data_IF_731460671854
#
_entry.id   IF_731460671854
#
_cell.length_a   1.000
_cell.length_b   1.000
_cell.length_c   1.000
_cell.angle_alpha   90.00
_cell.angle_beta   90.00
_cell.angle_gamma   90.00
#
_symmetry.space_group_name_H-M   'P 1'
#
loop_
_entity.id
_entity.type
_entity.pdbx_description
1 polymer ?
#
# COMPACT_ATOMS: atom_id res chain seq x y z
N UNK A 1 -17.58 12.91 -2.70
CA UNK A 1 -17.66 13.96 -3.54
C UNK A 1 -16.70 13.46 -4.89
N UNK A 2 -16.30 12.33 -5.05
CA UNK A 2 -15.17 12.16 -6.11
C UNK A 2 -15.71 11.97 -7.37
N UNK A 3 -15.12 12.68 -8.61
CA UNK A 3 -15.12 13.32 -9.93
C UNK A 3 -16.63 14.27 -10.38
N UNK A 4 -16.51 15.49 -9.66
CA UNK A 4 -17.30 16.44 -9.80
C UNK A 4 -16.31 17.73 -9.68
N UNK A 5 -16.02 17.98 -11.23
CA UNK A 5 -14.91 19.34 -11.36
C UNK A 5 -15.27 20.71 -11.46
N UNK A 6 -16.58 20.88 -11.62
CA UNK A 6 -17.19 22.36 -12.13
C UNK A 6 -17.93 23.02 -10.74
N UNK A 7 -18.55 23.89 -10.67
CA UNK A 7 -18.39 25.22 -9.34
C UNK A 7 -19.72 24.29 -9.12
N UNK A 8 -21.32 24.27 -9.74
CA UNK A 8 -22.50 24.01 -9.46
C UNK A 8 -22.46 22.66 -8.83
N UNK A 9 -21.58 21.89 -9.61
CA UNK A 9 -21.75 20.36 -8.82
C UNK A 9 -20.95 20.10 -7.53
N UNK A 10 -20.30 20.83 -7.37
CA UNK A 10 -19.79 20.21 -6.25
C UNK A 10 -20.47 20.87 -5.03
N UNK A 11 -21.13 22.49 -5.26
CA UNK A 11 -21.81 22.63 -3.88
C UNK A 11 -23.40 22.16 -3.98
N UNK A 12 -23.95 21.71 -4.98
CA UNK A 12 -25.18 20.59 -4.95
C UNK A 12 -24.32 18.90 -4.24
N UNK A 13 -23.08 18.60 -4.09
CA UNK A 13 -22.63 17.49 -3.62
C UNK A 13 -23.02 17.71 -2.45
N UNK A 14 -22.49 18.53 -2.05
CA UNK A 14 -22.50 19.33 -0.49
C UNK A 14 -23.51 19.51 0.29
N UNK A 15 -24.72 20.32 -0.59
CA UNK A 15 -25.87 20.66 0.48
C UNK A 15 -26.78 19.36 0.01
N UNK A 16 -26.45 18.22 -0.87
CA UNK A 16 -27.32 16.92 -0.55
C UNK A 16 -26.28 16.06 0.53
N UNK A 17 -25.31 16.04 0.42
CA UNK A 17 -24.73 15.35 2.08
C UNK A 17 -25.35 16.13 3.46
N UNK A 18 -25.73 17.86 3.38
CA UNK A 18 -25.73 18.14 4.55
C UNK A 18 -27.39 18.08 4.42
N UNK A 19 -28.20 17.83 4.06
CA UNK A 19 -29.53 17.70 3.82
C UNK A 19 -29.97 16.18 3.90
N UNK A 20 -28.84 15.07 3.84
CA UNK A 20 -28.70 13.82 4.37
C UNK A 20 -28.46 13.84 5.91
N UNK A 21 -28.04 14.70 6.41
CA UNK A 21 -27.31 14.63 7.66
C UNK A 21 -28.30 15.16 8.70
N UNK A 22 -29.41 16.19 8.07
CA UNK A 22 -30.56 16.45 8.58
C UNK A 22 -31.70 15.45 8.80
N UNK A 23 -31.58 14.76 7.64
CA UNK A 23 -32.84 13.92 7.57
C UNK A 23 -32.70 12.65 8.57
N UNK A 24 -31.18 12.25 8.03
CA UNK A 24 -30.44 10.95 9.28
C UNK A 24 -30.36 11.82 10.95
N UNK A 25 -30.41 13.16 10.95
CA UNK A 25 -30.86 13.48 12.43
C UNK A 25 -28.93 13.59 12.98
N UNK A 26 -28.00 13.36 11.82
CA UNK A 26 -26.17 13.66 12.26
C UNK A 26 -26.22 14.63 12.42
N UNK A 27 -25.43 14.75 13.64
CA UNK A 27 -24.94 15.86 14.46
C UNK A 27 -23.85 16.50 13.88
N UNK A 28 -22.99 15.79 13.35
CA UNK A 28 -21.70 16.27 12.60
C UNK A 28 -21.17 15.90 11.37
N UNK A 29 -20.67 16.89 10.40
CA UNK A 29 -20.17 16.18 9.53
C UNK A 29 -18.74 16.93 8.80
N UNK A 30 -17.86 16.64 8.16
CA UNK A 30 -16.60 16.65 7.73
C UNK A 30 -16.52 16.84 6.24
N UNK A 31 -15.84 17.69 5.50
CA UNK A 31 -15.56 18.13 4.52
C UNK A 31 -13.71 18.69 4.26
N UNK A 32 -13.04 17.71 3.23
CA UNK A 32 -12.14 18.10 3.37
C UNK A 32 -12.11 19.78 2.46
N UNK A 33 -11.04 20.64 2.99
CA UNK A 33 -10.97 21.62 2.22
C UNK A 33 -10.88 21.69 0.43
N UNK A 34 -11.86 22.70 -0.09
CA UNK A 34 -11.91 22.44 -1.24
C UNK A 34 -10.52 23.51 -1.87
N UNK A 35 -10.23 22.74 -2.61
CA UNK A 35 -8.16 23.02 -3.46
C UNK A 35 -7.58 22.59 -2.84
N UNK A 36 -7.60 21.63 -1.55
CA UNK A 36 -5.87 21.04 -1.20
C UNK A 36 -5.51 19.74 -2.10
N UNK A 37 -6.27 19.20 -3.24
CA UNK A 37 -5.86 18.09 -3.80
C UNK A 37 -4.70 18.54 -4.91
N UNK A 38 -4.51 17.69 -5.44
CA UNK A 38 -3.76 17.50 -7.00
C UNK A 38 -3.94 18.16 -8.26
N UNK A 39 -5.26 19.16 -8.35
CA UNK A 39 -5.53 19.81 -9.25
C UNK A 39 -5.93 21.24 -8.62
N UNK A 40 -5.26 22.21 -9.06
CA UNK A 40 -5.40 23.48 -9.20
C UNK A 40 -4.37 24.26 -9.32
N UNK A 41 -3.70 25.18 -10.55
CA UNK A 41 -2.36 25.83 -10.14
C UNK A 41 -3.20 27.34 -10.35
N UNK A 42 -2.05 28.20 -9.61
CA UNK A 42 -3.33 29.72 -9.55
C UNK A 42 -3.21 29.97 -8.12
N UNK A 43 -2.89 31.42 -7.54
CA UNK A 43 -3.06 31.54 -6.14
C UNK A 43 -4.88 32.20 -6.13
N UNK A 44 -5.12 32.78 -7.51
CA UNK A 44 -6.43 32.98 -8.45
C UNK A 44 -7.40 32.66 -8.11
N UNK A 45 -7.35 30.94 -7.85
CA UNK A 45 -8.49 30.15 -7.42
C UNK A 45 -8.25 29.68 -5.62
N UNK A 46 -7.99 30.15 -5.58
CA UNK A 46 -8.11 29.93 -4.03
C UNK A 46 -8.67 30.95 -3.16
N UNK A 47 -9.16 32.23 -3.55
CA UNK A 47 -10.20 33.56 -3.70
C UNK A 47 -11.55 32.98 -3.77
N UNK A 48 -11.57 32.51 -5.12
CA UNK A 48 -12.96 31.68 -5.61
C UNK A 48 -13.22 30.43 -4.61
N UNK A 49 -12.70 29.54 -4.18
CA UNK A 49 -12.54 28.93 -3.26
C UNK A 49 -12.97 29.45 -1.90
N UNK A 50 -12.61 30.59 -1.48
CA UNK A 50 -12.49 31.41 -0.41
C UNK A 50 -14.09 31.91 -0.36
N UNK A 51 -14.57 32.17 -1.41
CA UNK A 51 -15.95 33.13 -1.58
C UNK A 51 -17.16 31.81 -1.37
N UNK A 52 -16.65 30.34 -1.87
CA UNK A 52 -17.69 29.06 -2.35
C UNK A 52 -18.04 28.54 -1.06
N UNK A 53 -17.28 28.34 -0.36
CA UNK A 53 -17.41 27.85 1.47
C UNK A 53 -18.72 28.91 1.81
N UNK A 54 -18.39 29.95 1.75
CA UNK A 54 -19.16 31.31 2.28
C UNK A 54 -20.40 31.80 1.47
N UNK A 55 -20.79 30.74 0.18
CA UNK A 55 -22.20 30.81 -0.69
C UNK A 55 -23.02 29.63 -0.25
N UNK A 56 -22.17 28.64 0.24
CA UNK A 56 -22.45 27.39 0.80
C UNK A 56 -23.79 27.00 1.75
N UNK A 57 -22.68 27.66 3.20
CA UNK A 57 -23.01 28.37 4.40
C UNK A 57 -24.53 29.20 4.67
N UNK A 58 -24.54 30.11 3.51
CA UNK A 58 -25.77 30.70 3.25
C UNK A 58 -26.61 30.09 2.90
N UNK A 59 -26.23 28.83 2.19
CA UNK A 59 -27.66 28.14 1.58
C UNK A 59 -28.80 27.22 2.38
N UNK A 60 -27.56 27.08 3.79
CA UNK A 60 -28.67 26.57 4.96
C UNK A 60 -29.65 27.71 5.38
N UNK A 61 -30.26 28.60 4.66
CA UNK A 61 -31.00 29.50 4.85
C UNK A 61 -32.36 29.05 6.17
N UNK A 62 -32.44 27.11 6.08
CA UNK A 62 -32.87 26.83 6.69
C UNK A 62 -32.82 26.52 8.20
N UNK A 63 -32.62 26.98 9.59
CA UNK A 63 -31.72 26.43 10.55
C UNK A 63 -32.06 25.15 10.97
N UNK A 64 -31.04 24.13 10.88
CA UNK A 64 -30.99 22.73 10.97
C UNK A 64 -31.17 22.26 12.25
N UNK A 65 -32.36 21.46 12.66
CA UNK A 65 -32.63 20.60 13.66
C UNK A 65 -31.86 19.69 14.30
N UNK A 66 -31.06 19.09 13.56
CA UNK A 66 -30.11 18.28 13.66
C UNK A 66 -28.22 17.83 13.62
N UNK A 67 -28.56 18.94 12.67
CA UNK A 67 -26.70 19.11 12.14
C UNK A 67 -26.12 20.43 13.04
N UNK A 68 -25.40 20.03 14.08
CA UNK A 68 -24.88 20.99 14.78
C UNK A 68 -23.57 21.65 14.49
N UNK A 69 -22.78 21.08 13.77
CA UNK A 69 -21.32 20.99 13.80
C UNK A 69 -20.65 20.25 12.04
N UNK A 70 -20.19 21.33 11.50
CA UNK A 70 -19.73 21.10 10.23
C UNK A 70 -18.30 21.43 10.64
N UNK A 71 -17.64 20.18 9.92
CA UNK A 71 -15.92 20.05 9.96
C UNK A 71 -15.13 20.37 9.02
N UNK A 72 -14.01 21.41 8.79
CA UNK A 72 -13.67 21.45 7.44
C UNK A 72 -12.22 21.18 7.63
N UNK A 73 -12.01 20.08 6.82
CA UNK A 73 -10.30 19.23 6.92
C UNK A 73 -9.68 20.16 5.88
N UNK A 74 -8.77 20.67 6.85
CA UNK A 74 -7.07 21.20 5.71
C UNK A 74 -6.14 20.47 6.14
N UNK A 75 -5.97 19.34 4.46
CA UNK A 75 -4.73 18.90 4.58
C UNK A 75 -3.57 19.27 4.52
N UNK A 76 -3.27 20.91 4.43
CA UNK A 76 -1.75 21.46 4.32
C UNK A 76 -1.58 22.42 5.33
N UNK A 77 -1.08 22.12 6.46
CA UNK A 77 -0.65 23.22 7.65
C UNK A 77 -0.62 24.77 7.24
N UNK A 78 0.43 24.69 5.93
CA UNK A 78 0.39 25.91 4.97
C UNK A 78 -0.07 26.87 4.66
N UNK A 79 -1.63 26.34 4.09
CA UNK A 79 -2.43 27.11 4.06
C UNK A 79 -3.97 27.28 5.29
N UNK A 80 -3.45 27.09 6.54
CA UNK A 80 -4.29 27.35 7.28
C UNK A 80 -4.74 28.67 8.02
N UNK A 81 -3.73 29.36 7.66
CA UNK A 81 -3.67 31.10 7.99
C UNK A 81 -4.70 31.71 6.87
N UNK A 82 -4.41 31.82 5.52
CA UNK A 82 -5.49 31.90 4.48
C UNK A 82 -6.72 31.49 4.87
N UNK A 83 -6.88 30.49 5.30
CA UNK A 83 -8.33 29.60 5.50
C UNK A 83 -8.98 30.46 6.80
N UNK A 84 -8.36 30.90 7.51
CA UNK A 84 -8.88 31.64 9.01
C UNK A 84 -9.00 32.91 8.63
N UNK A 85 -8.30 33.90 7.92
CA UNK A 85 -8.65 35.36 7.19
C UNK A 85 -9.61 34.99 6.49
N UNK A 86 -10.39 33.61 5.83
CA UNK A 86 -11.11 33.84 4.88
C UNK A 86 -12.55 33.91 5.52
N UNK A 87 -12.62 32.98 6.55
CA UNK A 87 -13.90 32.57 7.55
C UNK A 87 -13.86 34.33 8.55
N UNK A 88 -12.93 34.53 8.93
CA UNK A 88 -13.26 36.26 9.52
C UNK A 88 -13.58 37.16 8.51
N UNK A 89 -13.71 36.91 7.20
CA UNK A 89 -14.02 37.53 5.98
C UNK A 89 -15.29 37.70 5.76
N UNK A 90 -15.81 36.76 6.17
CA UNK A 90 -17.26 36.05 5.71
C UNK A 90 -18.53 36.53 6.32
N UNK A 91 -17.97 36.71 8.11
CA UNK A 91 -18.99 36.90 8.60
C UNK A 91 -20.16 35.58 9.24
N UNK A 92 -19.63 34.60 9.20
CA UNK A 92 -20.23 33.51 9.23
C UNK A 92 -19.95 32.99 10.91
N UNK A 93 -19.15 33.70 11.33
CA UNK A 93 -18.57 33.73 12.70
C UNK A 93 -19.08 35.05 13.36
N UNK A 94 -20.38 35.03 13.94
CA UNK A 94 -20.25 35.75 15.22
C UNK A 94 -18.92 36.28 15.76
N UNK A 95 -18.22 37.57 16.26
CA UNK A 95 -16.78 37.36 16.74
C UNK A 95 -17.61 37.12 18.46
N UNK A 96 -16.96 36.14 19.38
CA UNK A 96 -17.50 35.95 20.67
C UNK A 96 -17.29 37.59 21.05
N UNK A 97 -18.13 37.49 21.07
CA UNK A 97 -18.89 39.11 21.98
C UNK A 97 -17.69 38.97 23.10
N UNK A 98 -16.82 40.60 23.02
CA UNK A 98 -16.29 40.78 24.13
C UNK A 98 -17.09 40.79 25.53
N UNK A 99 -16.84 40.26 26.29
CA UNK A 99 -17.30 40.52 27.93
C UNK A 99 -17.53 41.91 28.17
N UNK A 100 -18.60 42.69 28.05
CA UNK A 100 -18.65 43.40 28.44
C UNK A 100 -18.24 43.69 30.01
N UNK A 101 -17.16 44.32 30.62
CA UNK A 101 -16.82 44.45 31.77
C UNK A 101 -17.98 45.54 32.33
N UNK A 102 -18.63 44.67 33.37
CA UNK A 102 -18.87 45.85 34.22
C UNK A 102 -18.13 46.51 35.16
N UNK A 103 -18.46 47.75 35.21
CA UNK A 103 -17.71 48.64 36.34
C UNK A 103 -17.50 47.83 37.57
N UNK A 104 -16.51 48.00 38.09
CA UNK A 104 -16.10 47.60 39.45
C UNK A 104 -16.79 47.96 40.60
N UNK A 105 -17.83 47.68 41.21
CA UNK A 105 -18.56 47.74 42.42
C UNK A 105 -17.47 46.79 43.17
N UNK A 106 -16.91 47.47 44.38
CA UNK A 106 -16.26 46.76 45.05
C UNK A 106 -17.01 45.86 45.69
N UNK A 107 -16.40 44.07 45.68
CA UNK A 107 -17.01 43.47 46.50
C UNK A 107 -15.66 42.74 46.66
N UNK A 108 -15.23 41.59 48.35
CA UNK A 108 -14.23 41.24 48.08
C UNK A 108 -13.99 39.80 47.34
N UNK A 109 -12.53 39.67 47.70
CA UNK A 109 -11.68 38.79 46.66
C UNK A 109 -12.30 37.23 47.33
N UNK A 110 -12.92 36.50 46.83
CA UNK A 110 -13.44 34.87 47.37
C UNK A 110 -12.70 34.65 46.06
N UNK A 111 -11.43 33.78 46.41
CA UNK A 111 -10.58 32.63 45.82
C UNK A 111 -11.92 31.65 45.18
N UNK A 112 -11.83 31.64 43.48
CA UNK A 112 -12.61 31.08 42.99
C UNK A 112 -11.86 29.67 42.61
N UNK A 113 -11.73 28.40 43.32
CA UNK A 113 -11.37 27.49 42.89
C UNK A 113 -12.38 26.32 41.84
N UNK A 114 -11.80 26.30 40.59
CA UNK A 114 -12.37 25.75 39.83
C UNK A 114 -12.42 24.67 39.51
N UNK A 115 -12.90 23.57 38.47
CA UNK A 115 -12.64 22.29 38.25
C UNK A 115 -12.72 21.89 36.86
N UNK A 116 -11.86 20.96 36.49
CA UNK A 116 -11.84 20.83 35.30
C UNK A 116 -11.58 19.15 34.49
N UNK A 117 -12.44 18.71 33.83
CA UNK A 117 -12.48 17.05 33.60
C UNK A 117 -11.41 17.09 32.17
N UNK A 118 -10.73 16.23 32.39
CA UNK A 118 -9.80 16.14 31.16
C UNK A 118 -10.49 14.39 30.61
N UNK A 119 -10.67 14.44 29.70
CA UNK A 119 -11.32 12.47 29.05
C UNK A 119 -10.48 12.45 28.41
N UNK A 120 -9.85 11.18 28.65
CA UNK A 120 -9.15 10.49 27.52
C UNK A 120 -8.91 8.88 27.91
N UNK A 121 -9.02 8.18 26.82
CA UNK A 121 -8.38 6.68 27.28
C UNK A 121 -7.17 6.24 27.63
N UNK A 122 -6.15 7.25 27.18
CA UNK A 122 -4.58 7.17 27.63
C UNK A 122 -4.22 7.67 28.32
N UNK A 123 -5.43 7.89 29.62
CA UNK A 123 -4.71 8.49 30.68
C UNK A 123 -4.19 7.18 31.67
N UNK A 124 -4.54 5.93 30.99
CA UNK A 124 -3.82 4.99 31.75
C UNK A 124 -2.59 4.88 31.24
N UNK A 125 -2.12 5.34 30.04
CA UNK A 125 -0.82 4.81 29.59
C UNK A 125 0.12 5.64 29.37
N UNK A 126 0.15 6.96 30.27
CA UNK A 126 0.73 7.52 30.84
C UNK A 126 2.45 7.07 31.15
N UNK A 127 3.09 7.26 30.77
CA UNK A 127 5.00 6.73 31.13
C UNK A 127 4.74 7.43 32.91
N UNK A 128 6.09 6.27 33.39
CA UNK A 128 6.02 6.90 34.75
C UNK A 128 7.01 8.14 34.73
N UNK A 129 7.62 8.91 33.64
CA UNK A 129 8.24 10.13 33.81
C UNK A 129 7.15 11.49 33.31
N UNK A 130 6.47 10.83 32.76
CA UNK A 130 4.59 11.87 32.29
C UNK A 130 4.03 11.98 33.74
N UNK A 131 3.88 10.38 34.49
CA UNK A 131 2.93 10.20 35.86
C UNK A 131 4.11 11.47 37.05
N UNK A 132 5.12 11.53 36.97
CA UNK A 132 5.97 12.20 38.08
C UNK A 132 6.19 13.47 37.36
N UNK A 133 5.82 14.16 36.22
CA UNK A 133 5.87 15.57 35.33
C UNK A 133 4.68 16.11 36.14
N UNK A 134 3.36 15.34 36.20
CA UNK A 134 2.24 16.08 36.36
C UNK A 134 1.82 15.65 38.49
N UNK A 135 2.54 15.18 38.88
CA UNK A 135 2.71 15.08 40.36
C UNK A 135 3.61 16.28 40.43
N UNK A 136 4.56 16.64 40.04
CA UNK A 136 5.20 17.97 40.38
C UNK A 136 4.70 19.35 39.60
N UNK A 137 3.55 19.31 38.57
CA UNK A 137 2.68 20.39 38.45
C UNK A 137 1.67 20.61 39.50
N UNK A 138 1.15 19.49 40.23
CA UNK A 138 0.65 19.47 41.32
C UNK A 138 0.90 20.52 42.35
N UNK A 139 2.10 20.01 42.49
CA UNK A 139 2.55 20.70 43.52
C UNK A 139 3.51 21.62 43.46
N UNK A 140 4.07 22.14 42.13
CA UNK A 140 4.22 23.52 41.96
C UNK A 140 3.07 24.67 42.02
N UNK A 141 1.86 24.12 41.26
CA UNK A 141 1.09 25.01 41.27
C UNK A 141 -0.33 25.23 42.60
N UNK A 142 -0.10 24.59 43.50
CA UNK A 142 -0.98 24.17 44.40
C UNK A 142 -2.50 23.65 43.89
N UNK A 143 -2.26 23.16 42.89
CA UNK A 143 -3.60 22.24 42.29
C UNK A 143 -4.06 21.01 42.36
N UNK A 144 -4.81 20.53 42.79
CA UNK A 144 -5.38 19.19 42.83
C UNK A 144 -5.61 18.16 41.78
N UNK A 145 -5.01 17.16 41.47
CA UNK A 145 -5.51 16.64 40.10
C UNK A 145 -5.76 14.89 40.57
N UNK A 146 -7.05 14.65 40.11
CA UNK A 146 -7.79 13.20 40.85
C UNK A 146 -8.26 12.64 39.62
N UNK A 147 -7.29 11.06 39.67
CA UNK A 147 -7.88 10.44 38.46
C UNK A 147 -9.28 9.82 39.02
N UNK A 148 -10.08 10.04 38.19
CA UNK A 148 -11.83 9.48 38.27
C UNK A 148 -12.42 8.47 38.20
N UNK A 149 -11.51 7.91 36.76
CA UNK A 149 -11.90 6.71 36.21
C UNK A 149 -10.93 6.53 35.50
N UNK A 150 -10.33 5.19 34.47
CA UNK A 150 -9.56 5.06 34.19
C UNK A 150 -9.49 6.11 32.54
N UNK A 151 -10.74 6.60 32.11
CA UNK A 151 -10.51 7.65 31.02
C UNK A 151 -11.03 9.20 31.64
N UNK A 152 -10.42 9.41 32.79
CA UNK A 152 -11.19 10.90 33.53
C UNK A 152 -9.77 11.10 34.58
N UNK A 153 -9.94 11.92 34.22
CA UNK A 153 -8.52 13.41 35.15
C UNK A 153 -9.51 14.61 35.44
N UNK A 154 -9.62 14.82 36.97
CA UNK A 154 -10.09 15.83 37.61
C UNK A 154 -9.42 16.68 37.81
N UNK A 155 -9.07 17.83 37.57
CA UNK A 155 -7.94 19.07 37.88
C UNK A 155 -8.40 20.04 38.79
N UNK A 156 -8.16 20.82 39.87
CA UNK A 156 -8.66 21.49 40.67
C UNK A 156 -7.57 22.37 41.28
N UNK A 157 -8.00 23.92 41.32
CA UNK A 157 -7.84 24.68 42.05
C UNK A 157 -8.08 26.08 41.81
N UNK A 158 -7.21 26.73 41.69
CA UNK A 158 -6.98 28.83 40.98
C UNK A 158 -7.00 28.61 39.89
N UNK A 159 -8.24 29.43 38.89
CA UNK A 159 -8.43 29.01 37.47
C UNK A 159 -7.25 29.34 36.86
N UNK A 160 -6.08 30.29 36.60
CA UNK A 160 -4.90 30.01 35.57
C UNK A 160 -4.49 28.93 35.79
N UNK A 161 -3.97 28.11 37.40
CA UNK A 161 -3.38 27.50 37.52
C UNK A 161 -3.86 25.95 36.77
N UNK A 162 -5.23 26.03 36.58
CA UNK A 162 -5.65 24.88 36.31
C UNK A 162 -5.70 24.80 35.03
N UNK A 163 -5.64 26.03 34.51
CA UNK A 163 -6.27 25.97 32.62
C UNK A 163 -4.35 25.47 32.41
N UNK A 164 -3.36 25.94 32.74
CA UNK A 164 -2.06 26.22 32.49
C UNK A 164 -1.97 24.22 32.51
N UNK A 165 -2.11 23.75 33.79
CA UNK A 165 -1.58 22.48 34.06
C UNK A 165 -2.53 21.52 33.11
N UNK A 166 -4.11 21.49 33.31
CA UNK A 166 -4.63 20.81 31.61
C UNK A 166 -4.11 21.31 30.62
N UNK A 167 -3.58 22.51 30.21
CA UNK A 167 -3.01 22.37 29.05
C UNK A 167 -2.12 21.71 28.76
N UNK A 168 -0.97 21.26 30.12
CA UNK A 168 0.21 20.71 29.87
C UNK A 168 -0.19 19.36 30.26
N UNK A 169 -0.94 18.75 30.67
CA UNK A 169 -1.66 17.06 30.84
C UNK A 169 -2.35 17.13 29.59
N UNK A 170 -2.89 17.64 28.51
CA UNK A 170 -3.44 17.13 27.83
C UNK A 170 -2.31 17.31 26.43
N UNK A 171 -1.04 17.49 26.46
CA UNK A 171 0.06 17.61 26.01
C UNK A 171 0.76 15.98 25.92
N UNK A 172 0.81 15.77 27.86
CA UNK A 172 1.39 14.51 27.99
C UNK A 172 0.67 13.50 27.18
N UNK A 173 -1.19 13.21 27.40
CA UNK A 173 -1.66 12.58 26.81
C UNK A 173 -1.90 12.31 25.51
N UNK A 174 -1.64 13.83 24.74
CA UNK A 174 -1.25 13.91 22.76
C UNK A 174 -0.29 12.67 22.60
N UNK A 175 0.89 13.37 23.41
CA UNK A 175 2.26 12.26 23.34
C UNK A 175 1.93 10.55 23.30
N UNK A 176 1.44 10.62 24.77
CA UNK A 176 1.23 8.96 24.94
C UNK A 176 0.10 8.46 23.44
N UNK A 177 -0.82 8.82 23.12
CA UNK A 177 -1.73 8.48 21.62
C UNK A 177 -0.51 8.66 20.71
N UNK A 178 0.27 9.54 20.17
CA UNK A 178 1.23 9.29 19.63
C UNK A 178 2.51 8.51 19.64
N UNK A 179 2.58 8.15 20.24
CA UNK A 179 3.51 6.77 20.92
C UNK A 179 2.83 5.73 20.77
N UNK A 180 1.47 5.68 20.99
CA UNK A 180 0.88 4.07 21.01
C UNK A 180 0.44 4.06 19.24
N UNK A 181 0.58 5.16 18.73
CA UNK A 181 0.02 4.71 16.93
C UNK A 181 1.34 4.74 16.29
N UNK A 182 2.42 5.20 16.73
CA UNK A 182 3.54 4.91 16.27
C UNK A 182 4.28 3.49 16.50
N UNK A 183 4.29 2.89 17.88
CA UNK A 183 4.47 1.53 18.29
C UNK A 183 3.60 0.42 17.60
N UNK A 184 1.97 1.09 17.18
CA UNK A 184 0.99 0.23 15.97
C UNK A 184 1.95 0.13 14.84
N UNK A 185 2.32 1.33 14.21
CA UNK A 185 2.92 1.53 12.65
C UNK A 185 4.24 1.15 12.54
N UNK A 186 5.14 0.82 13.65
CA UNK A 186 6.81 0.16 13.68
C UNK A 186 6.17 -1.20 13.87
N UNK A 187 5.24 -1.85 14.73
CA UNK A 187 5.40 -3.28 14.48
C UNK A 187 4.73 -3.71 13.52
N UNK A 188 3.80 -2.42 12.54
CA UNK A 188 3.35 -3.89 11.41
C UNK A 188 4.53 -3.20 10.22
N UNK A 189 5.27 -1.93 10.57
CA UNK A 189 6.31 -1.87 9.37
C UNK A 189 7.22 -3.28 9.39
N UNK A 190 8.03 -3.46 10.62
CA UNK A 190 8.65 -4.19 11.16
C UNK A 190 8.45 -6.12 10.56
N UNK A 191 7.15 -6.14 10.42
CA UNK A 191 6.70 -7.52 9.69
C UNK A 191 6.87 -7.30 8.29
N UNK A 192 7.08 -6.33 7.37
CA UNK A 192 6.77 -6.47 6.15
C UNK A 192 8.45 -5.70 5.67
N UNK A 193 9.12 -4.92 6.65
CA UNK A 193 10.13 -4.24 6.17
C UNK A 193 11.04 -4.22 6.94
N UNK A 194 12.39 -4.05 6.91
CA UNK A 194 13.54 -3.95 7.65
C UNK A 194 14.58 -3.29 6.75
N UNK A 195 15.40 -2.15 7.09
CA UNK A 195 16.35 -1.62 6.74
C UNK A 195 17.63 -2.02 7.01
N UNK A 196 18.41 -2.95 6.25
CA UNK A 196 19.78 -2.78 5.97
C UNK A 196 21.01 -2.05 5.70
N UNK A 197 22.11 -2.18 6.57
CA UNK A 197 23.15 -1.08 6.41
C UNK A 197 24.36 -2.37 6.52
N UNK A 198 25.31 -2.56 5.14
CA UNK A 198 26.24 -2.99 4.94
C UNK A 198 27.88 -2.42 6.03
N UNK A 199 27.79 -3.48 6.80
CA UNK A 199 29.33 -2.84 7.33
C UNK A 199 30.69 -4.14 7.09
N UNK A 200 31.16 -3.40 6.05
CA UNK A 200 32.47 -4.09 5.52
C UNK A 200 31.81 -4.94 4.69
N UNK A 201 32.07 -6.61 4.94
CA UNK A 201 31.40 -7.63 4.20
C UNK A 201 30.22 -8.15 5.00
N UNK A 202 29.27 -7.47 6.16
CA UNK A 202 28.99 -8.21 6.37
C UNK A 202 27.17 -7.12 6.74
N UNK A 203 25.93 -7.88 6.59
CA UNK A 203 24.97 -6.78 6.35
C UNK A 203 24.38 -7.05 7.95
N UNK A 204 23.99 -5.64 8.39
CA UNK A 204 23.35 -5.50 9.85
C UNK A 204 21.67 -4.74 9.47
N UNK A 205 20.76 -5.61 10.11
CA UNK A 205 19.60 -5.11 10.08
C UNK A 205 19.17 -3.72 11.22
N UNK A 206 18.47 -2.53 10.74
CA UNK A 206 19.05 -1.67 11.88
C UNK A 206 17.22 -2.01 12.63
N UNK A 207 17.93 -1.18 13.89
CA UNK A 207 16.40 -1.72 14.92
C UNK A 207 14.82 -0.97 14.27
N UNK A 208 14.04 -1.61 14.50
CA UNK A 208 12.71 -1.47 14.10
C UNK A 208 11.90 0.23 14.11
N UNK A 209 12.39 0.88 15.06
CA UNK A 209 12.02 2.14 15.00
C UNK A 209 12.76 3.03 14.27
N UNK A 210 14.40 2.81 14.23
CA UNK A 210 15.08 3.24 13.03
C UNK A 210 14.87 3.16 11.56
N UNK A 211 14.48 1.76 11.39
CA UNK A 211 13.67 1.29 10.22
C UNK A 211 12.82 2.34 9.64
N UNK A 212 11.74 2.48 10.30
CA UNK A 212 10.42 3.18 10.19
C UNK A 212 10.66 4.45 9.89
N UNK A 213 11.28 5.27 10.35
CA UNK A 213 11.85 6.70 10.51
C UNK A 213 12.09 6.64 8.91
N UNK A 214 13.06 5.85 8.65
CA UNK A 214 14.03 5.78 7.52
C UNK A 214 13.20 5.86 6.10
N UNK A 215 12.12 4.61 6.64
CA UNK A 215 11.20 4.31 5.48
C UNK A 215 9.96 5.36 5.20
N UNK A 216 9.36 6.36 6.44
CA UNK A 216 8.54 7.15 6.48
C UNK A 216 9.29 8.90 5.75
N UNK A 217 10.49 8.90 5.81
CA UNK A 217 11.66 10.02 5.62
C UNK A 217 11.44 9.97 3.99
N UNK A 218 12.14 8.12 3.21
CA UNK A 218 12.09 7.93 2.41
C UNK A 218 10.60 8.05 1.34
N UNK A 219 9.51 7.67 1.72
CA UNK A 219 8.50 7.77 1.17
C UNK A 219 7.85 9.24 1.22
N UNK A 220 8.12 10.08 2.26
CA UNK A 220 8.37 11.42 1.68
C UNK A 220 8.64 12.25 0.59
N UNK A 221 9.86 11.45 0.16
CA UNK A 221 10.84 11.87 -0.91
C UNK A 221 11.82 12.92 -0.08
N UNK A 222 11.96 13.16 0.70
CA UNK A 222 12.87 13.58 1.18
C UNK A 222 14.17 13.01 0.66
N UNK A 223 15.48 13.83 0.71
CA UNK A 223 16.65 13.81 0.16
C UNK A 223 17.38 12.57 0.89
N UNK A 224 17.60 13.30 2.34
CA UNK A 224 17.88 12.35 3.18
C UNK A 224 17.43 12.62 4.66
N UNK A 225 17.83 11.67 5.33
CA UNK A 225 17.64 11.52 7.18
C UNK A 225 18.46 10.83 7.88
N UNK A 226 18.17 11.30 9.05
CA UNK A 226 19.41 11.27 10.18
C UNK A 226 18.80 10.39 11.45
N UNK A 227 19.41 9.40 11.71
CA UNK A 227 19.31 8.56 12.53
C UNK A 227 20.24 8.45 13.93
N UNK A 228 20.15 8.06 15.19
CA UNK A 228 20.92 7.57 16.34
C UNK A 228 21.07 6.54 16.52
N UNK A 229 22.29 6.02 16.46
CA UNK A 229 22.50 4.45 17.36
C UNK A 229 23.78 4.72 17.79
N UNK A 230 23.66 3.86 19.14
CA UNK A 230 25.07 3.23 19.38
C UNK A 230 25.44 4.81 20.47
N UNK A 231 24.69 6.05 19.92
CA UNK A 231 25.68 7.32 20.39
C UNK A 231 25.79 7.95 19.28
N UNK A 232 26.14 7.36 18.18
CA UNK A 232 26.14 8.14 16.53
C UNK A 232 25.54 8.64 15.91
N UNK A 233 25.90 9.47 15.26
CA UNK A 233 24.41 10.01 14.36
C UNK A 233 24.96 9.58 12.61
N UNK A 234 23.99 8.89 12.34
CA UNK A 234 24.15 8.68 11.14
C UNK A 234 23.52 9.35 10.07
N UNK A 235 23.57 9.54 8.84
CA UNK A 235 23.13 10.34 7.64
C UNK A 235 22.81 9.67 6.48
N UNK A 236 21.33 9.14 6.32
CA UNK A 236 21.32 8.59 5.11
C UNK A 236 21.19 9.34 3.82
N UNK A 237 21.76 9.22 2.89
CA UNK A 237 21.57 9.64 1.35
C UNK A 237 20.72 8.83 0.58
N UNK A 238 19.70 9.09 0.18
CA UNK A 238 18.68 8.80 -0.31
C UNK A 238 18.67 8.27 -2.16
N UNK A 239 19.00 8.92 -2.52
CA UNK A 239 19.50 8.88 -4.14
C UNK A 239 20.92 8.05 -4.30
N UNK A 240 21.84 7.98 -3.54
CA UNK A 240 23.32 7.17 -3.02
C UNK A 240 22.37 5.75 -2.89
N UNK A 241 21.74 5.31 -2.46
CA UNK A 241 21.48 4.86 -1.05
C UNK A 241 22.84 4.34 -0.02
N UNK A 242 23.40 5.10 0.55
CA UNK A 242 24.28 5.19 1.27
C UNK A 242 24.18 6.05 2.86
N UNK A 243 24.57 5.50 3.77
CA UNK A 243 24.94 6.01 4.88
C UNK A 243 25.92 6.76 5.21
N UNK A 244 26.56 7.59 5.87
CA UNK A 244 27.57 8.46 6.54
C UNK A 244 27.36 8.62 7.76
N UNK A 245 28.31 8.55 8.24
CA UNK A 245 28.54 8.33 9.86
C UNK A 245 29.55 9.99 9.74
N UNK A 246 28.64 10.65 11.14
CA UNK A 246 29.67 12.20 11.43
C UNK A 246 30.94 12.35 11.79
N UNK A 247 31.55 11.58 12.67
CA UNK A 247 32.64 11.11 13.11
C UNK A 247 33.37 10.90 12.74
N UNK A 248 33.55 9.81 11.26
CA UNK A 248 34.22 8.75 11.05
C UNK A 248 34.42 8.61 9.73
N UNK A 249 33.68 9.55 8.63
CA UNK A 249 33.69 9.73 7.18
C UNK A 249 33.14 8.46 6.66
N UNK A 250 33.13 7.03 7.01
CA UNK A 250 32.62 6.09 6.21
C UNK A 250 31.71 5.67 5.78
N UNK A 251 31.59 5.62 4.72
CA UNK A 251 30.07 5.25 3.65
C UNK A 251 29.88 3.62 3.82
N UNK A 252 28.86 3.17 4.36
CA UNK A 252 27.92 2.23 4.21
C UNK A 252 27.10 2.23 2.69
N UNK A 253 26.47 1.00 2.60
CA UNK A 253 25.37 1.00 1.88
C UNK A 253 23.89 0.37 2.47
N UNK A 254 23.16 1.37 2.45
CA UNK A 254 21.55 1.00 2.81
C UNK A 254 20.82 0.17 1.57
N UNK A 255 20.24 -0.76 2.05
CA UNK A 255 19.25 -1.46 1.44
C UNK A 255 17.95 -1.39 2.42
N UNK A 256 16.51 -1.47 1.67
CA UNK A 256 15.34 -1.72 1.96
C UNK A 256 15.27 -3.53 1.75
N UNK A 257 15.07 -4.32 2.71
CA UNK A 257 15.39 -5.43 3.13
C UNK A 257 13.14 -5.80 3.34
N UNK A 258 12.65 -6.92 2.45
CA UNK A 258 11.85 -7.30 3.25
C UNK A 258 11.86 -8.21 4.42
N UNK A 259 11.61 -7.74 5.66
CA UNK A 259 11.71 -8.07 6.56
C UNK A 259 11.28 -9.34 7.03
N UNK A 260 10.25 -10.36 5.96
CA UNK A 260 9.62 -11.65 6.44
C UNK A 260 9.81 -11.74 4.90
N UNK A 261 10.47 -13.16 4.63
CA UNK A 261 10.48 -14.25 3.30
C UNK A 261 8.31 -14.30 3.39
N UNK A 262 7.49 -13.83 3.58
CA UNK A 262 6.49 -14.30 3.22
C UNK A 262 5.30 -13.76 4.86
N UNK A 263 4.42 -12.62 4.57
CA UNK A 263 3.30 -12.13 4.54
C UNK A 263 2.78 -10.74 4.58
N UNK A 264 1.63 -10.33 3.39
CA UNK A 264 0.52 -9.90 2.99
C UNK A 264 0.73 -8.44 4.13
N UNK A 265 0.49 -7.47 2.96
CA UNK A 265 -0.04 -5.59 3.57
C UNK A 265 0.23 -4.68 4.33
N UNK A 266 1.42 -3.53 3.37
CA UNK A 266 0.20 -2.78 2.13
C UNK A 266 1.67 -1.63 1.91
N UNK A 267 2.05 -2.23 1.17
CA UNK A 267 2.04 -1.35 -0.23
C UNK A 267 1.62 -2.31 -1.60
N UNK A 268 1.00 -1.48 -2.34
CA UNK A 268 0.52 -2.46 -3.86
C UNK A 268 1.00 -2.44 -4.34
N UNK A 269 2.94 -2.57 -4.40
CA UNK A 269 3.97 -1.93 -5.15
C UNK A 269 4.33 -3.59 -5.64
N UNK A 270 3.66 -4.15 -7.02
CA UNK A 270 4.25 -5.76 -7.35
C UNK A 270 5.56 -5.40 -7.71
N UNK A 271 6.57 -5.37 -6.74
CA UNK A 271 7.82 -5.33 -7.50
C UNK A 271 8.26 -6.50 -8.54
N UNK A 272 8.95 -5.86 -9.50
CA UNK A 272 9.66 -6.81 -10.62
C UNK A 272 10.54 -7.84 -10.01
N UNK A 273 10.49 -9.07 -10.59
CA UNK A 273 11.64 -10.21 -10.26
C UNK A 273 13.03 -9.35 -10.48
N UNK A 274 13.83 -9.59 -9.37
CA UNK A 274 15.28 -9.28 -9.18
C UNK A 274 16.46 -9.32 -10.20
N UNK A 275 15.91 -10.40 -11.37
CA UNK A 275 16.64 -10.54 -12.37
C UNK A 275 16.30 -9.72 -13.57
N UNK A 276 15.32 -8.79 -13.78
CA UNK A 276 14.66 -7.99 -14.48
C UNK A 276 16.05 -6.72 -14.68
N UNK A 277 16.81 -6.46 -15.45
CA UNK A 277 17.06 -4.92 -15.85
C UNK A 277 16.32 -3.55 -16.20
N UNK A 278 16.80 -2.38 -16.33
CA UNK A 278 16.09 -1.59 -15.89
C UNK A 278 15.56 -1.27 -17.42
N UNK A 279 13.74 -1.07 -17.16
CA UNK A 279 13.23 -0.92 -18.32
C UNK A 279 12.67 0.60 -19.05
N UNK A 280 13.50 1.46 -18.35
CA UNK A 280 13.56 2.77 -18.41
C UNK A 280 11.92 3.34 -18.81
N UNK A 281 11.20 2.93 -18.36
CA UNK A 281 9.67 3.30 -18.80
C UNK A 281 9.26 2.33 -19.76
N UNK A 282 9.56 1.86 -20.40
CA UNK A 282 9.20 0.42 -21.39
C UNK A 282 7.78 -0.55 -20.30
N UNK A 283 7.00 -0.53 -21.20
CA UNK A 283 6.10 -2.36 -20.45
C UNK A 283 6.67 -3.14 -20.77
N UNK A 284 7.40 -3.66 -22.14
CA UNK A 284 8.15 -4.52 -22.89
C UNK A 284 9.28 -4.75 -23.23
N UNK A 285 10.49 -5.32 -22.41
CA UNK A 285 11.46 -5.73 -23.19
C UNK A 285 11.86 -7.10 -22.98
N UNK A 286 12.66 -7.49 -24.13
CA UNK A 286 12.89 -8.62 -24.49
C UNK A 286 14.67 -9.28 -24.08
N UNK A 287 14.83 -9.48 -23.26
CA UNK A 287 16.18 -9.39 -23.02
C UNK A 287 17.20 -11.07 -22.81
N UNK A 288 18.19 -11.02 -24.17
CA UNK A 288 18.83 -12.25 -24.27
C UNK A 288 19.56 -12.77 -23.79
N UNK A 289 19.37 -13.36 -23.24
CA UNK A 289 20.60 -14.02 -22.11
C UNK A 289 21.64 -14.47 -22.44
N UNK A 290 23.08 -14.05 -21.79
CA UNK A 290 24.34 -14.24 -21.90
C UNK A 290 24.57 -15.55 -21.48
N UNK A 291 25.34 -16.36 -22.50
CA UNK A 291 25.14 -17.51 -21.94
C UNK A 291 26.24 -18.20 -20.70
N UNK A 292 27.09 -17.67 -20.44
CA UNK A 292 27.61 -17.66 -19.49
C UNK A 292 27.17 -17.25 -18.08
N UNK A 293 25.75 -16.56 -18.28
CA UNK A 293 25.53 -16.17 -16.76
C UNK A 293 24.67 -17.27 -15.87
N UNK A 294 25.07 -17.20 -14.50
CA UNK A 294 24.11 -18.41 -13.73
C UNK A 294 22.54 -18.91 -14.05
N UNK A 295 22.01 -17.19 -14.75
CA UNK A 295 20.75 -17.32 -14.71
C UNK A 295 20.12 -18.02 -15.98
N UNK A 296 21.27 -18.27 -17.02
CA UNK A 296 20.80 -18.62 -18.72
C UNK A 296 21.47 -20.23 -18.31
N UNK A 297 22.26 -20.31 -17.51
CA UNK A 297 22.70 -22.19 -17.04
C UNK A 297 21.54 -22.81 -16.54
N UNK A 298 20.55 -22.03 -15.87
CA UNK A 298 20.26 -22.71 -14.76
C UNK A 298 18.62 -22.88 -15.57
N UNK A 299 18.51 -21.96 -16.69
CA UNK A 299 17.47 -22.40 -17.64
C UNK A 299 17.98 -23.56 -18.56
N UNK A 300 18.72 -23.56 -19.15
CA UNK A 300 19.61 -24.26 -20.04
C UNK A 300 19.65 -25.48 -19.51
N UNK A 301 20.22 -25.74 -18.10
CA UNK A 301 20.09 -27.06 -17.42
C UNK A 301 18.80 -27.51 -17.34
N UNK A 302 17.74 -26.96 -16.94
CA UNK A 302 16.27 -27.59 -16.47
C UNK A 302 15.86 -27.84 -18.15
N UNK A 303 16.24 -27.28 -19.01
CA UNK A 303 16.10 -27.48 -20.35
C UNK A 303 16.25 -29.24 -20.66
N UNK A 304 17.67 -29.04 -20.81
CA UNK A 304 18.44 -30.45 -21.08
C UNK A 304 18.15 -31.56 -20.87
N UNK A 305 17.73 -31.00 -19.18
CA UNK A 305 17.25 -32.27 -17.92
C UNK A 305 15.93 -32.92 -18.74
N UNK A 306 14.60 -32.36 -19.35
CA UNK A 306 13.29 -32.20 -19.64
C UNK A 306 13.06 -32.60 -20.91
N UNK A 307 14.30 -32.31 -22.04
CA UNK A 307 14.05 -32.44 -23.72
C UNK A 307 15.34 -33.49 -24.08
N UNK A 308 15.40 -33.96 -24.64
CA UNK A 308 16.18 -34.58 -25.59
C UNK A 308 16.90 -33.67 -26.69
N UNK A 309 16.80 -32.59 -26.90
CA UNK A 309 17.27 -31.58 -27.63
C UNK A 309 18.60 -30.61 -27.24
N UNK A 310 19.43 -31.03 -27.33
CA UNK A 310 21.15 -30.84 -27.19
C UNK A 310 21.78 -29.21 -27.26
N UNK A 311 20.67 -28.31 -28.75
CA UNK A 311 20.93 -27.31 -28.98
C UNK A 311 20.38 -26.12 -28.63
N UNK A 312 20.43 -26.14 -27.66
CA UNK A 312 19.66 -24.62 -27.21
C UNK A 312 20.44 -22.83 -27.41
N UNK A 313 19.90 -22.27 -28.14
CA UNK A 313 19.75 -20.87 -28.31
C UNK A 313 18.60 -20.46 -29.12
N UNK A 314 18.78 -19.18 -29.09
CA UNK A 314 19.16 -18.42 -28.03
C UNK A 314 18.13 -18.47 -26.96
N UNK A 315 18.31 -17.87 -25.27
CA UNK A 315 17.21 -18.06 -24.22
C UNK A 315 16.72 -16.72 -23.80
N UNK A 316 15.84 -15.94 -24.68
CA UNK A 316 14.87 -14.51 -23.76
C UNK A 316 14.24 -14.53 -22.54
N UNK A 317 14.69 -13.55 -22.11
CA UNK A 317 13.78 -13.57 -20.79
C UNK A 317 12.80 -12.31 -21.20
N UNK A 318 11.87 -12.45 -20.53
CA UNK A 318 10.59 -11.70 -21.25
C UNK A 318 10.17 -10.81 -19.66
N UNK A 319 10.62 -9.44 -20.25
CA UNK A 319 10.12 -8.48 -19.02
C UNK A 319 8.80 -7.66 -19.60
N UNK A 320 7.61 -8.23 -18.80
CA UNK A 320 6.12 -7.70 -19.37
C UNK A 320 5.59 -7.13 -17.77
N UNK A 321 5.86 -5.75 -17.81
CA UNK A 321 5.56 -4.99 -16.50
C UNK A 321 4.00 -5.18 -16.24
N UNK A 322 3.02 -4.76 -17.04
CA UNK A 322 1.57 -5.07 -17.50
C UNK A 322 1.07 -6.46 -17.41
N UNK A 323 1.99 -7.66 -18.09
CA UNK A 323 1.72 -8.44 -17.31
C UNK A 323 1.71 -9.92 -16.29
N UNK A 324 3.06 -9.16 -15.57
CA UNK A 324 3.86 -9.24 -13.97
C UNK A 324 2.99 -9.11 -13.52
N UNK A 325 2.40 -7.77 -13.11
CA UNK A 325 1.43 -7.13 -12.48
C UNK A 325 0.13 -8.16 -11.83
N UNK A 326 -0.41 -8.12 -13.61
CA UNK A 326 -1.39 -9.40 -13.36
C UNK A 326 -1.18 -10.49 -13.00
N UNK A 327 -0.25 -11.19 -13.36
CA UNK A 327 0.16 -12.27 -12.76
C UNK A 327 0.03 -12.50 -11.45
N UNK A 328 0.68 -11.73 -10.59
CA UNK A 328 0.80 -11.38 -9.59
C UNK A 328 -0.03 -11.23 -8.51
N UNK A 329 -1.24 -10.15 -8.83
CA UNK A 329 -2.32 -9.95 -8.51
C UNK A 329 -3.05 -11.89 -8.14
N UNK A 330 -3.09 -12.19 -9.48
CA UNK A 330 -3.63 -13.56 -9.09
C UNK A 330 -2.95 -14.60 -8.06
N UNK A 331 -1.92 -14.35 -8.49
CA UNK A 331 -1.01 -15.64 -7.34
C UNK A 331 -1.13 -15.14 -6.06
N UNK A 332 -1.27 -13.82 -5.43
CA UNK A 332 -1.61 -13.34 -4.28
C UNK A 332 -2.68 -14.14 -3.92
N UNK A 333 -3.91 -13.54 -4.88
CA UNK A 333 -5.23 -14.00 -4.46
C UNK A 333 -5.38 -15.54 -3.81
N UNK A 334 -4.31 -16.46 -5.10
CA UNK A 334 -4.53 -17.50 -4.95
C UNK A 334 -3.94 -17.77 -3.75
N UNK A 335 -2.75 -17.43 -3.04
CA UNK A 335 -2.37 -17.62 -2.04
C UNK A 335 -2.43 -17.59 -0.91
N UNK A 336 -3.04 -16.48 -0.96
CA UNK A 336 -4.24 -16.47 0.31
C UNK A 336 -5.14 -17.44 0.66
N UNK A 337 -5.91 -17.59 -0.64
CA UNK A 337 -6.79 -18.96 -0.60
C UNK A 337 -6.63 -20.30 -0.34
N UNK A 338 -5.38 -21.03 -0.87
CA UNK A 338 -4.09 -22.07 -0.30
C UNK A 338 -3.09 -21.81 0.21
N UNK A 339 -2.90 -21.24 1.71
CA UNK A 339 -1.63 -20.86 2.07
C UNK A 339 -0.62 -22.67 2.64
N UNK A 340 -1.18 -22.94 2.46
CA UNK A 340 -0.30 -24.75 2.57
C UNK A 340 -0.42 -25.42 1.19
N UNK A 341 -0.24 -24.79 0.34
CA UNK A 341 -0.14 -25.51 -1.17
C UNK A 341 0.89 -25.23 -2.04
N UNK A 342 1.28 -25.99 -2.71
CA UNK A 342 2.00 -25.03 -3.95
C UNK A 342 1.17 -24.68 -5.06
N UNK A 343 1.39 -23.35 -5.04
CA UNK A 343 -0.31 -22.42 -5.92
C UNK A 343 0.63 -22.48 -7.43
N UNK A 344 1.93 -22.50 -7.08
CA UNK A 344 2.92 -21.99 -8.91
C UNK A 344 3.74 -22.70 -9.31
N UNK A 345 3.86 -22.98 -10.40
CA UNK A 345 4.47 -24.07 -11.43
C UNK A 345 5.28 -23.66 -12.19
N UNK A 346 6.72 -24.04 -12.37
CA UNK A 346 7.53 -23.80 -13.69
C UNK A 346 7.10 -24.66 -15.09
N UNK A 347 6.18 -24.17 -15.81
CA UNK A 347 5.85 -25.34 -16.61
C UNK A 347 6.35 -25.05 -18.32
N UNK A 348 5.99 -25.66 -19.20
CA UNK A 348 6.58 -25.43 -20.43
C UNK A 348 5.01 -25.52 -21.53
N UNK A 349 5.85 -24.66 -22.68
CA UNK A 349 4.39 -24.12 -23.73
C UNK A 349 5.27 -24.11 -24.93
N UNK A 350 5.01 -24.97 -26.08
CA UNK A 350 5.82 -25.01 -27.07
C UNK A 350 4.38 -24.25 -28.01
N UNK A 351 5.47 -23.16 -28.90
CA UNK A 351 4.13 -22.75 -30.26
C UNK A 351 4.95 -22.26 -30.99
N UNK A 352 4.75 -21.52 -32.20
CA UNK A 352 5.05 -21.17 -33.45
C UNK A 352 6.09 -19.80 -33.06
N UNK A 353 6.27 -19.40 -33.71
CA UNK A 353 7.52 -18.15 -33.77
C UNK A 353 6.50 -16.83 -34.28
N UNK A 354 4.98 -16.84 -34.88
CA UNK A 354 4.31 -15.54 -35.42
C UNK A 354 3.47 -15.76 -33.53
N UNK A 355 3.45 -17.07 -32.85
CA UNK A 355 2.64 -16.57 -31.77
C UNK A 355 3.08 -16.26 -30.59
N UNK A 356 4.81 -16.21 -30.94
CA UNK A 356 5.55 -15.77 -29.41
C UNK A 356 5.95 -14.19 -29.69
N UNK A 357 5.16 -13.87 -30.80
CA UNK A 357 5.19 -12.02 -30.63
C UNK A 357 3.65 -11.57 -30.18
N UNK A 358 2.65 -12.13 -30.45
CA UNK A 358 1.50 -12.33 -30.23
C UNK A 358 1.75 -12.67 -28.06
N UNK A 359 2.50 -13.63 -27.81
CA UNK A 359 2.74 -14.05 -26.18
C UNK A 359 3.15 -13.12 -25.68
N UNK A 360 4.37 -12.54 -25.81
CA UNK A 360 5.09 -11.52 -25.67
C UNK A 360 4.37 -9.85 -25.38
N UNK A 361 3.70 -9.57 -26.41
CA UNK A 361 2.88 -8.56 -26.06
C UNK A 361 1.62 -9.07 -25.33
N UNK A 362 0.97 -9.99 -25.14
CA UNK A 362 -0.42 -9.64 -24.47
C UNK A 362 -0.60 -10.58 -23.48
N UNK A 363 0.41 -11.46 -23.38
CA UNK A 363 0.24 -13.02 -22.35
C UNK A 363 -0.04 -14.28 -23.21
N UNK A 364 -0.77 -15.16 -22.42
CA UNK A 364 -1.31 -16.63 -22.97
C UNK A 364 -2.66 -15.95 -22.93
N UNK A 365 -3.70 -16.18 -24.01
CA UNK A 365 -4.72 -16.31 -24.67
C UNK A 365 -5.21 -17.29 -24.42
N UNK A 366 -6.51 -18.01 -24.41
CA UNK A 366 -7.06 -19.23 -24.94
C UNK A 366 -7.65 -19.20 -25.83
N UNK A 367 -8.34 -18.02 -26.64
CA UNK A 367 -8.67 -17.71 -27.72
C UNK A 367 -7.72 -18.27 -28.96
N UNK A 368 -6.41 -18.11 -28.41
CA UNK A 368 -5.19 -18.60 -29.38
C UNK A 368 -4.58 -20.12 -29.68
N UNK A 369 -5.04 -20.83 -28.07
CA UNK A 369 -4.04 -21.82 -27.86
C UNK A 369 -5.13 -23.10 -28.53
N UNK A 370 -6.02 -23.03 -28.97
CA UNK A 370 -7.32 -23.97 -29.45
C UNK A 370 -6.72 -24.85 -30.74
N UNK A 371 -5.95 -24.72 -31.27
CA UNK A 371 -5.23 -25.22 -32.47
C UNK A 371 -5.04 -26.72 -32.66
N UNK A 372 -4.58 -27.08 -31.10
CA UNK A 372 -4.15 -28.23 -31.02
C UNK A 372 -4.29 -29.31 -29.94
N UNK A 373 -5.56 -29.80 -29.86
CA UNK A 373 -6.39 -30.55 -29.08
C UNK A 373 -7.29 -29.67 -28.19
N UNK A 374 -8.54 -29.61 -27.82
CA UNK A 374 -9.39 -29.58 -26.73
C UNK A 374 -9.67 -30.46 -25.94
N UNK A 375 -8.58 -31.62 -25.96
CA UNK A 375 -9.34 -33.16 -25.47
C UNK A 375 -9.31 -32.96 -23.26
N UNK A 376 -8.68 -31.73 -23.20
CA UNK A 376 -8.48 -31.42 -21.73
C UNK A 376 -8.99 -29.59 -21.28
N UNK A 377 -9.85 -29.46 -22.18
CA UNK A 377 -10.60 -27.87 -22.13
C UNK A 377 -10.39 -27.09 -23.51
N UNK A 378 -11.15 -25.59 -23.56
CA UNK A 378 -10.48 -24.47 -23.73
C UNK A 378 -10.08 -23.98 -22.71
N UNK A 379 -8.38 -24.06 -22.91
CA UNK A 379 -7.83 -23.15 -22.50
C UNK A 379 -6.30 -22.97 -22.88
N UNK A 380 -5.23 -22.66 -22.11
CA UNK A 380 -3.99 -22.15 -22.24
C UNK A 380 -3.48 -23.87 -21.78
N UNK A 381 -2.29 -24.64 -22.47
CA UNK A 381 -1.76 -25.93 -21.98
C UNK A 381 -0.70 -25.98 -22.07
N UNK A 382 -0.08 -26.53 -20.52
CA UNK A 382 1.24 -26.46 -20.00
C UNK A 382 1.82 -27.79 -19.87
N UNK A 383 2.93 -28.06 -20.41
CA UNK A 383 3.54 -29.53 -19.38
C UNK A 383 4.71 -29.39 -18.63
N UNK A 384 4.74 -30.47 -18.02
CA UNK A 384 5.52 -30.38 -16.82
C UNK A 384 6.93 -30.38 -17.55
N UNK A 385 6.68 -31.20 -18.56
CA UNK A 385 8.44 -31.34 -18.76
C UNK A 385 8.51 -31.03 -20.13
N UNK A 386 9.65 -30.54 -20.86
CA UNK A 386 10.24 -29.56 -22.05
C UNK A 386 9.35 -30.70 -23.04
N UNK A 387 10.30 -32.00 -23.03
CA UNK A 387 10.07 -32.81 -24.25
C UNK A 387 8.62 -32.83 -24.80
N UNK A 388 7.81 -32.51 -23.69
CA UNK A 388 6.33 -32.53 -24.41
C UNK A 388 6.10 -31.62 -25.29
N UNK A 389 6.40 -30.51 -24.78
CA UNK A 389 6.14 -29.17 -25.31
C UNK A 389 7.08 -29.05 -26.52
N UNK A 390 8.25 -29.65 -26.87
CA UNK A 390 9.20 -30.09 -27.98
C UNK A 390 8.21 -30.68 -28.89
N UNK A 391 7.87 -31.32 -29.17
CA UNK A 391 6.95 -31.94 -30.17
C UNK A 391 6.49 -30.96 -31.41
N UNK A 392 6.70 -31.64 -32.46
CA UNK A 392 5.89 -30.29 -33.79
C UNK A 392 4.68 -30.44 -33.96
N UNK A 393 3.78 -30.90 -33.28
CA UNK A 393 2.41 -30.57 -33.41
C UNK A 393 2.20 -29.33 -32.15
N UNK A 394 3.15 -28.96 -31.22
CA UNK A 394 3.24 -27.79 -30.56
C UNK A 394 3.92 -26.72 -30.36
N UNK A 395 5.10 -27.23 -31.17
CA UNK A 395 6.13 -25.90 -30.94
C UNK A 395 6.59 -26.58 -32.81
N UNK A 396 5.96 -26.35 -33.95
CA UNK A 396 6.49 -26.34 -34.78
C UNK A 396 7.78 -25.68 -35.63
N UNK A 397 8.65 -26.25 -36.20
CA UNK A 397 9.66 -25.42 -36.91
C UNK A 397 9.26 -24.92 -37.62
N UNK A 398 10.27 -23.35 -37.90
CA UNK A 398 9.70 -22.51 -38.71
C UNK A 398 10.65 -22.67 -39.96
N UNK A 399 10.59 -21.75 -40.91
CA UNK A 399 11.41 -22.30 -42.15
C UNK A 399 12.90 -22.20 -42.33
N UNK A 400 13.72 -21.69 -40.63
CA UNK A 400 15.09 -22.40 -40.08
C UNK A 400 15.18 -23.20 -39.28
N UNK A 401 14.38 -24.00 -39.37
CA UNK A 401 14.02 -25.15 -38.62
C UNK A 401 14.35 -24.98 -36.99
N UNK A 402 13.45 -23.99 -36.58
CA UNK A 402 13.56 -23.15 -35.17
C UNK A 402 12.62 -23.60 -34.56
N UNK A 403 12.72 -23.97 -33.44
CA UNK A 403 11.36 -24.41 -32.62
C UNK A 403 11.16 -23.38 -31.49
N UNK A 404 10.52 -22.94 -31.10
CA UNK A 404 9.92 -22.10 -30.18
C UNK A 404 9.54 -22.56 -28.52
N UNK A 405 9.71 -22.72 -27.13
CA UNK A 405 9.02 -22.95 -26.36
C UNK A 405 9.28 -21.82 -25.01
N UNK A 406 8.05 -21.67 -24.37
CA UNK A 406 7.82 -20.96 -23.08
C UNK A 406 8.61 -21.75 -21.98
N UNK A 407 9.47 -21.30 -20.92
CA UNK A 407 9.35 -21.50 -19.76
C UNK A 407 8.90 -20.69 -19.01
N UNK A 408 7.10 -21.27 -18.43
CA UNK A 408 6.21 -19.97 -17.71
C UNK A 408 5.97 -20.30 -16.17
N UNK A 409 5.74 -19.51 -15.14
CA UNK A 409 5.48 -19.41 -14.55
C UNK A 409 3.85 -19.45 -14.46
N UNK A 410 3.09 -20.30 -13.93
CA UNK A 410 1.72 -21.07 -14.06
C UNK A 410 1.08 -21.03 -12.64
N UNK A 411 0.26 -20.18 -12.68
CA UNK A 411 -0.73 -20.19 -10.67
C UNK A 411 -1.75 -21.73 -11.35
N UNK A 412 -1.39 -22.83 -10.59
CA UNK A 412 -1.91 -23.70 -10.62
C UNK A 412 -3.13 -24.14 -9.43
N UNK A 413 -3.14 -23.73 -8.13
CA UNK A 413 -3.53 -23.26 -6.85
C UNK A 413 -4.34 -24.57 -6.89
N UNK A 414 -5.92 -25.02 -6.68
CA UNK A 414 -6.64 -26.38 -6.86
C UNK A 414 -6.93 -26.91 -7.98
N UNK A 415 -6.50 -28.15 -7.73
CA UNK A 415 -6.60 -28.56 -9.41
C UNK A 415 -8.01 -29.39 -9.21
N UNK A 416 -8.35 -29.83 -10.35
CA UNK A 416 -9.53 -30.47 -10.96
C UNK A 416 -8.92 -31.48 -12.25
N UNK A 417 -9.61 -32.73 -12.32
CA UNK A 417 -9.53 -33.49 -13.42
C UNK A 417 -10.09 -33.06 -14.69
N UNK A 418 -9.50 -32.91 -15.77
CA UNK A 418 -9.50 -31.95 -16.93
C UNK A 418 -10.56 -32.81 -17.89
N UNK A 419 -11.41 -32.40 -18.37
CA UNK A 419 -12.41 -33.51 -20.02
C UNK A 419 -12.65 -32.84 -21.21
N UNK A 420 -12.69 -32.92 -21.95
CA UNK A 420 -13.30 -32.47 -23.33
C UNK A 420 -14.28 -31.42 -23.04
N UNK A 421 -14.04 -30.18 -23.68
CA UNK A 421 -15.16 -29.11 -24.04
C UNK A 421 -15.27 -28.59 -22.95
N UNK A 422 -14.62 -28.15 -21.83
CA UNK A 422 -14.15 -27.66 -20.19
C UNK A 422 -13.89 -26.11 -21.07
N UNK A 423 -14.93 -25.33 -20.52
CA UNK A 423 -14.41 -23.61 -20.58
C UNK A 423 -14.20 -22.99 -19.42
N UNK A 424 -14.52 -23.48 -18.34
CA UNK A 424 -14.27 -22.85 -16.98
C UNK A 424 -13.48 -24.62 -15.86
N UNK A 425 -12.62 -24.27 -14.94
CA UNK A 425 -12.60 -25.42 -14.07
C UNK A 425 -13.86 -25.84 -13.79
N UNK A 426 -13.62 -26.95 -13.04
CA UNK A 426 -14.89 -27.74 -11.97
C UNK A 426 -14.99 -26.85 -11.01
N UNK A 427 -16.43 -26.81 -10.38
CA UNK A 427 -15.87 -26.12 -9.06
C UNK A 427 -16.06 -27.04 -7.64
N UNK A 428 -15.36 -26.34 -6.64
CA UNK A 428 -14.77 -27.05 -5.37
C UNK A 428 -15.81 -27.61 -4.66
N UNK A 429 -16.93 -27.51 -4.95
CA UNK A 429 -18.08 -28.09 -4.28
C UNK A 429 -19.39 -27.77 -5.07
N UNK A 430 -19.14 -28.65 -5.82
CA UNK A 430 -20.86 -29.30 -6.48
C UNK A 430 -22.05 -28.53 -6.08
N UNK A 431 -22.16 -29.01 -4.70
CA UNK A 431 -23.07 -28.06 -3.53
C UNK A 431 -23.55 -26.46 -2.76
N UNK A 432 -22.31 -26.21 -3.18
CA UNK A 432 -22.06 -24.98 -2.72
C UNK A 432 -21.24 -24.17 -3.87
N UNK A 433 -22.37 -23.30 -4.43
CA UNK A 433 -21.86 -22.13 -5.34
C UNK A 433 -20.83 -20.85 -4.72
N UNK A 434 -20.90 -20.81 -3.62
CA UNK A 434 -20.09 -19.99 -3.49
C UNK A 434 -18.73 -20.50 -2.97
N UNK A 435 -18.24 -21.65 -2.82
CA UNK A 435 -16.84 -22.02 -3.08
C UNK A 435 -16.04 -22.10 -4.25
N UNK A 436 -16.76 -21.51 -4.89
CA UNK A 436 -16.36 -21.08 -6.56
C UNK A 436 -15.56 -22.46 -7.50
N UNK A 437 -14.54 -22.07 -8.26
CA UNK A 437 -14.24 -22.99 -9.39
C UNK A 437 -12.84 -23.47 -8.39
N UNK A 438 -12.03 -24.37 -9.20
CA UNK A 438 -11.05 -24.87 -9.06
C UNK A 438 -10.03 -24.06 -9.79
N UNK A 439 -8.45 -23.59 -9.94
CA UNK A 439 -8.07 -22.80 -10.38
C UNK A 439 -6.93 -23.45 -11.83
N UNK A 440 -7.20 -24.80 -11.79
CA UNK A 440 -6.08 -25.22 -12.60
C UNK A 440 -6.82 -26.91 -13.22
N UNK A 441 -7.32 -27.38 -14.60
CA UNK A 441 -7.39 -28.32 -14.79
C UNK A 441 -6.30 -29.17 -15.14
N UNK A 442 -6.16 -30.71 -14.47
CA UNK A 442 -5.52 -31.29 -14.70
C UNK A 442 -5.64 -33.19 -15.92
N UNK A 443 -4.64 -33.60 -16.67
CA UNK A 443 -4.58 -34.47 -16.98
C UNK A 443 -4.90 -36.16 -16.00
N UNK A 444 -3.96 -35.83 -14.64
CA UNK A 444 -4.27 -36.52 -13.53
C UNK A 444 -4.28 -35.78 -12.66
N UNK A 445 -4.75 -36.35 -11.60
CA UNK A 445 -5.18 -35.65 -9.61
C UNK A 445 -3.85 -36.11 -9.23
N UNK A 446 -3.42 -37.57 -9.11
CA UNK A 446 -2.64 -38.04 -8.51
C UNK A 446 -1.01 -38.08 -9.61
N UNK A 447 -0.87 -37.74 -10.66
CA UNK A 447 0.21 -37.44 -11.47
C UNK A 447 -0.12 -36.35 -12.47
N UNK A 448 0.03 -35.63 -11.97
CA UNK A 448 -0.23 -34.46 -13.07
C UNK A 448 0.75 -34.16 -14.07
N UNK A 449 0.58 -34.10 -15.51
CA UNK A 449 1.42 -33.89 -16.49
C UNK A 449 1.27 -33.07 -17.51
N UNK A 450 -0.24 -32.68 -17.25
CA UNK A 450 -0.03 -31.56 -18.42
C UNK A 450 -1.60 -31.06 -17.63
N UNK A 451 -1.02 -29.49 -17.63
CA UNK A 451 -1.86 -28.11 -16.76
C UNK A 451 -3.05 -27.66 -18.11
N UNK A 452 -4.11 -26.97 -17.61
CA UNK A 452 -4.88 -26.38 -18.39
C UNK A 452 -4.94 -25.01 -17.67
N UNK A 453 -4.96 -23.82 -18.11
CA UNK A 453 -5.53 -22.83 -17.35
C UNK A 453 -6.33 -22.10 -18.26
N UNK A 454 -7.47 -21.58 -17.63
CA UNK A 454 -8.75 -20.66 -18.03
C UNK A 454 -8.47 -19.39 -17.80
N UNK A 455 -7.84 -19.24 -16.71
CA UNK A 455 -7.87 -17.65 -16.85
C UNK A 455 -6.19 -16.71 -17.50
N UNK A 456 -6.50 -15.84 -18.65
CA UNK A 456 -5.83 -14.90 -19.23
C UNK A 456 -4.41 -14.67 -18.61
N UNK A 457 -4.78 -14.24 -17.35
CA UNK A 457 -3.40 -13.82 -16.17
C UNK A 457 -3.00 -15.12 -15.69
N UNK A 458 -3.56 -16.42 -15.47
CA UNK A 458 -2.91 -17.49 -15.20
C UNK A 458 -1.65 -18.10 -15.39
N UNK A 459 -0.94 -17.36 -16.31
CA UNK A 459 0.27 -17.75 -16.20
C UNK A 459 1.05 -16.54 -17.03
N UNK A 460 2.78 -16.11 -16.41
CA UNK A 460 3.48 -15.65 -17.22
C UNK A 460 4.99 -15.96 -17.72
N UNK A 461 4.67 -15.88 -19.57
CA UNK A 461 5.94 -16.48 -19.95
C UNK A 461 7.38 -15.86 -19.84
N UNK A 462 7.87 -16.35 -18.92
CA UNK A 462 9.12 -15.88 -18.56
C UNK A 462 10.17 -15.94 -18.99
N UNK A 463 10.48 -17.18 -19.95
CA UNK A 463 11.66 -17.00 -21.07
C UNK A 463 11.05 -17.89 -22.14
N UNK A 464 11.91 -17.39 -23.23
CA UNK A 464 11.42 -17.94 -24.55
C UNK A 464 12.96 -18.39 -24.84
N UNK A 465 12.57 -19.96 -24.99
CA UNK A 465 13.93 -20.88 -25.16
C UNK A 465 13.46 -21.27 -26.67
N UNK A 466 14.73 -20.66 -27.53
CA UNK A 466 15.16 -21.41 -28.87
C UNK A 466 15.42 -22.43 -29.28
N UNK A 467 15.69 -23.24 -29.90
CA UNK A 467 16.26 -24.62 -29.96
C UNK A 467 16.11 -25.01 -31.38
N UNK A 468 17.04 -25.84 -32.41
CA UNK A 468 16.62 -26.27 -33.29
C UNK A 468 16.07 -27.59 -33.72
N UNK A 469 15.36 -27.83 -34.57
CA UNK A 469 14.33 -29.11 -34.41
C UNK A 469 15.57 -30.55 -34.78
N UNK A 470 15.54 -31.29 -34.27
CA UNK A 470 16.24 -32.99 -34.48
C UNK A 470 15.99 -33.12 -35.37
#
# INVERSE_FOLDING_TARGET
MVGQTNEKGISSSMYKVLRMCEENKIQSVSFPALGTGKLVHSEIQMSKAKQRYLNDAKMLNDSPKHLKRVHIVIFQAKLLPDFQEAVKKSGLVKPLQKPVIPVPTQRPAICLCISKDVQSSHITDLPETDKKAIVALSRANQISVLVTSSDKLTVSGKRDDVLDAVLKINGFIQAARDRETREGEVKRLRETLCWEVARGERWESLESGISYDIELAFHRKQKSCQYQEKGETYTVDFDKMEVTNSICGYRLIAETVPSVTFLVCFSAIIHPPTTWTKMDGRDLEIITLQSNSAEYKNIETAFLKSSQHPNVKPIDRIQSQSQWQRYCVLKQAVDKKYPKQTNERLLYHGTTKEICQKINKNGFNRSFCGRNAVVHGEGTYFGKEAWYSCQDQYSNPDDKQLKYIYRARVVTGSLCKSRGGMKEPDPINAADPRAGLHDCAVDSLQNPFIFVVFCDAGAYPEYLITFKSI
#
